data_IF_710372346877
#
_entry.id   IF_710372346877
#
_cell.length_a   1.000
_cell.length_b   1.000
_cell.length_c   1.000
_cell.angle_alpha   90.00
_cell.angle_beta   90.00
_cell.angle_gamma   90.00
#
_symmetry.space_group_name_H-M   'P 1'
#
loop_
_entity.id
_entity.type
_entity.pdbx_description
1 polymer ?
#
# COMPACT_ATOMS: atom_id res chain seq x y z
N UNK A 1 26.89 19.47 -11.78
CA UNK A 1 26.01 19.04 -12.54
C UNK A 1 24.86 18.15 -11.63
N UNK A 2 23.86 18.98 -11.43
CA UNK A 2 22.40 17.97 -10.91
C UNK A 2 22.01 16.75 -11.45
N UNK A 3 22.91 15.70 -11.33
CA UNK A 3 21.86 14.84 -12.18
C UNK A 3 21.01 14.48 -11.11
N UNK A 4 19.82 15.16 -11.90
CA UNK A 4 18.27 14.86 -11.36
C UNK A 4 17.88 12.91 -10.90
N UNK A 5 18.31 12.58 -10.02
CA UNK A 5 17.99 11.41 -9.74
C UNK A 5 16.26 10.99 -10.35
N UNK A 6 15.79 10.29 -11.37
CA UNK A 6 14.27 9.96 -11.32
C UNK A 6 13.79 9.59 -10.30
N UNK A 7 12.95 10.37 -10.24
CA UNK A 7 11.86 9.77 -8.84
C UNK A 7 11.33 8.25 -8.64
N UNK A 8 11.61 7.95 -7.82
CA UNK A 8 11.29 6.70 -7.75
C UNK A 8 9.68 5.77 -7.75
N UNK A 9 9.10 6.94 -7.22
CA UNK A 9 7.49 6.96 -7.86
C UNK A 9 7.39 7.30 -9.58
N UNK A 10 8.24 7.92 -10.14
CA UNK A 10 8.24 7.55 -11.69
C UNK A 10 7.97 6.58 -12.47
N UNK A 11 8.43 5.30 -11.57
CA UNK A 11 8.35 3.99 -11.96
C UNK A 11 7.09 3.63 -12.18
N UNK A 12 6.19 4.25 -11.31
CA UNK A 12 4.73 3.71 -10.87
C UNK A 12 3.67 4.93 -11.55
N UNK A 13 4.35 5.78 -12.11
CA UNK A 13 3.83 7.01 -12.72
C UNK A 13 2.77 6.51 -13.88
N UNK A 14 1.25 6.41 -12.94
CA UNK A 14 0.07 5.89 -13.82
C UNK A 14 -0.10 6.76 -14.93
N UNK A 15 -0.26 6.10 -15.80
CA UNK A 15 -0.15 6.85 -17.52
C UNK A 15 -1.96 7.85 -16.73
N UNK A 16 -2.77 7.18 -16.25
CA UNK A 16 -3.66 7.70 -15.87
C UNK A 16 -3.90 7.69 -14.37
N UNK A 17 -4.68 8.27 -13.55
CA UNK A 17 -4.43 8.71 -11.94
C UNK A 17 -6.03 8.26 -11.35
N UNK A 18 -6.74 9.11 -11.90
CA UNK A 18 -8.16 8.66 -11.81
C UNK A 18 -8.78 7.62 -13.29
N UNK A 19 -10.34 6.98 -12.92
CA UNK A 19 -11.26 6.13 -13.44
C UNK A 19 -11.17 6.69 -14.89
N UNK A 20 -12.07 8.19 -14.77
CA UNK A 20 -12.67 9.45 -15.70
C UNK A 20 -10.73 9.27 -16.47
N UNK A 21 -10.02 9.94 -15.99
CA UNK A 21 -8.60 9.94 -17.35
C UNK A 21 -8.48 8.59 -18.20
N UNK A 22 -9.48 7.88 -17.77
CA UNK A 22 -9.01 6.78 -19.22
C UNK A 22 -9.87 6.83 -20.28
N UNK A 23 -9.41 6.43 -21.39
CA UNK A 23 -9.88 6.70 -22.54
C UNK A 23 -11.12 5.97 -22.76
N UNK A 24 -12.31 6.18 -23.05
CA UNK A 24 -13.92 6.02 -23.11
C UNK A 24 -14.49 6.44 -22.06
N UNK A 25 -14.40 6.75 -20.92
CA UNK A 25 -14.70 7.28 -19.55
C UNK A 25 -15.04 8.26 -19.39
N UNK A 26 -16.47 8.82 -20.06
CA UNK A 26 -16.89 9.88 -19.44
C UNK A 26 -17.82 9.95 -18.18
N UNK A 27 -18.26 11.05 -18.09
CA UNK A 27 -19.03 11.35 -16.85
C UNK A 27 -20.33 10.41 -16.27
N UNK A 28 -21.08 9.73 -17.08
CA UNK A 28 -22.00 9.12 -16.90
C UNK A 28 -21.23 7.63 -16.72
N UNK A 29 -20.04 7.28 -17.81
CA UNK A 29 -19.29 5.45 -17.22
C UNK A 29 -18.62 5.94 -16.08
N UNK A 30 -18.25 6.96 -15.34
CA UNK A 30 -17.39 7.12 -14.44
C UNK A 30 -18.19 7.04 -13.03
N UNK A 31 -19.63 7.55 -12.90
CA UNK A 31 -20.74 7.52 -11.97
C UNK A 31 -20.92 5.34 -12.15
N UNK A 32 -21.24 5.02 -13.35
CA UNK A 32 -21.59 3.55 -12.79
C UNK A 32 -20.55 2.73 -12.43
N UNK A 33 -18.80 3.34 -12.70
CA UNK A 33 -18.16 2.57 -12.44
C UNK A 33 -18.04 2.43 -10.86
N UNK A 34 -18.26 3.90 -10.39
CA UNK A 34 -17.62 4.55 -9.23
C UNK A 34 -19.07 3.90 -8.22
N UNK A 35 -19.98 3.59 -8.58
CA UNK A 35 -21.37 2.45 -8.23
C UNK A 35 -21.12 1.30 -8.26
N UNK A 36 -20.03 0.28 -8.86
CA UNK A 36 -19.85 -0.52 -8.97
C UNK A 36 -18.63 -0.79 -8.20
N UNK A 37 -18.12 0.18 -7.22
CA UNK A 37 -16.43 0.10 -6.33
C UNK A 37 -15.36 -0.39 -7.35
N UNK A 38 -15.45 0.21 -8.96
CA UNK A 38 -14.47 0.78 -10.11
C UNK A 38 -13.59 1.61 -9.28
N UNK A 39 -13.34 1.76 -8.14
CA UNK A 39 -12.84 3.61 -7.85
C UNK A 39 -11.28 3.86 -8.32
N UNK A 40 -10.78 2.76 -9.24
CA UNK A 40 -8.84 3.00 -9.10
C UNK A 40 -8.83 2.56 -10.66
N UNK A 41 -7.86 3.04 -11.21
CA UNK A 41 -7.35 2.12 -12.61
C UNK A 41 -6.61 1.02 -12.34
N UNK A 42 -5.94 0.61 -11.24
CA UNK A 42 -5.68 -1.01 -10.63
C UNK A 42 -6.95 -1.81 -10.94
N UNK A 43 -7.78 -1.42 -10.24
CA UNK A 43 -9.42 -2.13 -9.86
C UNK A 43 -9.68 -2.76 -11.79
N UNK A 44 -9.65 -1.92 -12.37
CA UNK A 44 -10.25 -1.98 -13.63
C UNK A 44 -8.95 -2.73 -14.63
N UNK A 45 -7.65 -2.36 -13.95
CA UNK A 45 -6.67 -3.34 -14.72
C UNK A 45 -7.15 -4.96 -14.52
N UNK A 46 -7.43 -5.44 -13.65
CA UNK A 46 -7.96 -6.84 -13.11
C UNK A 46 -9.57 -7.16 -13.55
N UNK A 47 -10.41 -6.45 -14.13
CA UNK A 47 -11.42 -6.73 -14.24
C UNK A 47 -11.88 -7.12 -15.61
N UNK A 48 -12.98 -7.63 -15.59
CA UNK A 48 -13.74 -8.75 -17.24
C UNK A 48 -14.22 -7.53 -18.00
N UNK A 49 -14.62 -7.78 -19.12
CA UNK A 49 -15.23 -6.79 -20.18
C UNK A 49 -16.72 -7.42 -19.76
N UNK A 50 -16.83 -8.47 -18.72
CA UNK A 50 -18.30 -8.75 -18.69
C UNK A 50 -18.85 -8.41 -16.94
N UNK A 51 -17.71 -7.74 -16.32
CA UNK A 51 -18.15 -7.43 -14.79
C UNK A 51 -18.35 -5.50 -15.52
N UNK A 52 -17.87 -5.27 -16.36
CA UNK A 52 -18.19 -3.96 -16.75
C UNK A 52 -19.34 -3.82 -17.94
N UNK A 53 -19.45 -4.91 -18.50
CA UNK A 53 -20.63 -4.81 -19.47
C UNK A 53 -22.11 -5.23 -18.47
N UNK A 54 -21.89 -5.90 -17.45
CA UNK A 54 -23.30 -6.00 -16.50
C UNK A 54 -23.93 -4.73 -15.44
N UNK A 55 -22.54 -3.44 -15.83
CA UNK A 55 -23.05 -2.41 -15.40
C UNK A 55 -23.50 -1.44 -16.09
N UNK A 56 -23.71 -2.09 -17.34
CA UNK A 56 -23.88 -0.94 -18.38
C UNK A 56 -23.14 -0.45 -19.68
N UNK A 57 -22.03 -0.72 -19.51
CA UNK A 57 -21.01 -0.36 -20.18
C UNK A 57 -20.69 -1.25 -21.40
N UNK A 58 -21.05 -0.54 -22.44
CA UNK A 58 -20.68 -1.30 -23.92
C UNK A 58 -19.83 -2.25 -24.00
N UNK A 59 -19.68 -3.56 -24.68
CA UNK A 59 -18.20 -3.88 -24.69
C UNK A 59 -17.04 -3.76 -25.69
N UNK A 60 -16.97 -3.10 -26.33
CA UNK A 60 -16.06 -2.28 -27.11
C UNK A 60 -15.71 -1.28 -26.15
N UNK A 61 -16.38 -0.61 -25.26
CA UNK A 61 -16.20 0.50 -24.63
C UNK A 61 -14.98 0.02 -23.05
N UNK A 62 -16.28 -1.19 -22.49
CA UNK A 62 -15.20 -2.03 -21.64
C UNK A 62 -13.69 -2.81 -21.82
N UNK A 63 -13.68 -2.75 -23.36
CA UNK A 63 -12.47 -3.73 -23.71
C UNK A 63 -11.32 -2.26 -23.67
N UNK A 64 -11.50 -0.99 -23.78
CA UNK A 64 -10.99 0.18 -24.63
C UNK A 64 -10.65 0.11 -23.14
N UNK A 65 -11.28 0.75 -21.94
CA UNK A 65 -11.28 0.72 -20.44
C UNK A 65 -9.93 0.03 -19.84
N UNK A 66 -10.22 -1.36 -20.17
CA UNK A 66 -9.28 -2.83 -19.61
C UNK A 66 -7.80 -2.33 -19.94
N UNK A 67 -8.10 -2.38 -21.11
CA UNK A 67 -6.38 -2.33 -21.94
C UNK A 67 -5.60 -1.24 -21.95
N UNK A 68 -6.48 0.30 -21.52
CA UNK A 68 -5.41 1.29 -21.01
C UNK A 68 -5.26 1.35 -19.94
N UNK A 69 -6.30 0.58 -18.64
CA UNK A 69 -5.67 0.58 -17.53
C UNK A 69 -4.60 -0.48 -17.33
N UNK A 70 -4.83 -1.61 -18.07
CA UNK A 70 -3.33 -2.46 -17.83
C UNK A 70 -2.21 -1.68 -18.24
N UNK A 71 -2.61 -1.44 -19.81
CA UNK A 71 -1.02 -0.65 -20.18
C UNK A 71 -0.77 0.82 -18.98
N UNK A 72 -1.44 1.43 -18.50
CA UNK A 72 -1.06 1.70 -17.23
C UNK A 72 -0.74 1.31 -15.92
N UNK A 73 -0.84 0.05 -16.26
CA UNK A 73 0.10 -0.38 -15.46
C UNK A 73 1.09 -1.35 -15.38
N UNK A 74 2.12 -0.83 -16.78
CA UNK A 74 3.00 -1.54 -17.16
C UNK A 74 4.13 -2.21 -16.38
N UNK A 75 4.40 -3.37 -15.93
CA UNK A 75 4.98 -4.07 -15.53
C UNK A 75 6.58 -3.55 -16.66
N UNK A 76 7.40 -3.03 -15.85
CA UNK A 76 8.78 -2.94 -16.74
C UNK A 76 9.36 -4.22 -16.59
N UNK A 77 10.39 -4.30 -17.50
CA UNK A 77 11.31 -4.96 -17.01
C UNK A 77 12.69 -3.85 -16.86
N UNK A 78 13.21 -4.37 -15.64
CA UNK A 78 14.39 -3.53 -15.56
C UNK A 78 15.56 -4.48 -15.24
N UNK A 79 16.85 -3.88 -15.59
CA UNK A 79 18.57 -4.39 -15.12
C UNK A 79 18.40 -4.20 -13.70
N UNK A 80 19.14 -5.26 -12.82
CA UNK A 80 19.62 -5.99 -11.86
C UNK A 80 20.21 -4.11 -10.72
N UNK A 81 20.71 -3.48 -11.67
CA UNK A 81 21.32 -2.20 -10.93
C UNK A 81 21.07 -0.77 -10.83
N UNK A 82 19.44 -0.79 -12.15
CA UNK A 82 18.15 -0.17 -11.78
C UNK A 82 17.65 -0.41 -10.34
N UNK A 83 16.73 -2.00 -10.55
CA UNK A 83 16.41 -2.62 -9.27
C UNK A 83 16.98 -2.29 -8.24
N UNK A 84 18.74 -2.06 -7.96
CA UNK A 84 18.80 -2.12 -6.75
C UNK A 84 19.02 -0.33 -6.38
N UNK A 85 19.14 0.76 -7.63
CA UNK A 85 18.48 1.82 -6.95
C UNK A 85 17.31 2.21 -6.64
N UNK A 86 16.38 1.39 -7.45
CA UNK A 86 14.72 1.27 -7.03
C UNK A 86 14.82 1.30 -5.24
N UNK A 87 15.20 0.43 -4.51
CA UNK A 87 15.27 -0.34 -3.64
C UNK A 87 15.78 0.51 -2.60
N UNK A 88 17.17 1.24 -3.11
CA UNK A 88 17.67 2.32 -2.08
C UNK A 88 16.75 3.16 -1.78
N UNK A 89 15.76 3.73 -2.10
CA UNK A 89 14.71 4.56 -1.38
C UNK A 89 13.52 3.65 -1.09
N UNK A 90 13.54 2.36 -0.25
CA UNK A 90 13.06 2.08 0.78
C UNK A 90 13.36 2.43 2.22
N UNK A 91 12.41 2.68 3.04
CA UNK A 91 12.74 3.35 4.47
C UNK A 91 12.60 1.65 5.43
N UNK A 92 12.95 1.79 6.09
CA UNK A 92 12.60 0.60 7.39
C UNK A 92 11.99 1.09 8.41
N UNK A 93 10.78 0.84 9.02
CA UNK A 93 10.27 0.56 10.33
C UNK A 93 10.53 0.18 11.28
N UNK A 94 11.02 0.53 12.81
CA UNK A 94 11.01 -0.43 13.61
C UNK A 94 10.21 -1.35 14.42
N UNK A 95 10.70 -2.57 14.58
CA UNK A 95 9.73 -3.05 15.78
C UNK A 95 9.21 -3.02 16.75
N UNK A 96 10.07 -1.96 17.45
CA UNK A 96 10.09 -1.33 18.75
C UNK A 96 10.95 -2.81 19.49
N UNK A 97 11.37 -3.53 19.07
CA UNK A 97 12.27 -4.81 19.54
C UNK A 97 14.07 -4.50 18.83
N UNK A 98 14.78 -4.30 19.32
CA UNK A 98 16.02 -4.17 19.11
C UNK A 98 16.71 -5.05 18.82
N UNK A 99 16.48 -6.66 19.57
CA UNK A 99 17.12 -7.63 18.92
C UNK A 99 16.05 -8.12 17.68
N UNK A 100 15.01 -8.30 17.53
CA UNK A 100 13.96 -8.27 16.61
C UNK A 100 14.38 -7.44 14.76
N UNK A 101 14.87 -6.30 15.24
CA UNK A 101 15.40 -5.09 13.95
C UNK A 101 16.75 -5.66 13.50
N UNK A 102 17.52 -6.01 14.38
CA UNK A 102 18.76 -6.00 14.41
C UNK A 102 18.78 -7.73 13.40
N UNK A 103 17.88 -8.65 13.83
CA UNK A 103 17.77 -10.20 12.98
C UNK A 103 17.29 -9.50 11.65
N UNK A 104 16.17 -8.62 11.67
CA UNK A 104 15.56 -8.10 9.81
C UNK A 104 16.79 -7.35 8.99
N UNK A 105 17.95 -6.89 9.95
CA UNK A 105 18.62 -5.82 9.75
C UNK A 105 18.23 -4.85 9.13
N UNK A 106 17.54 -4.30 10.35
CA UNK A 106 17.11 -2.26 10.63
C UNK A 106 15.69 -2.23 10.83
N UNK A 107 14.58 -3.12 10.59
CA UNK A 107 13.38 -3.28 10.98
C UNK A 107 13.12 -3.85 9.88
N UNK A 108 11.48 -3.48 9.31
CA UNK A 108 10.39 -3.56 8.15
C UNK A 108 10.28 -2.51 7.34
N UNK A 109 11.06 -3.81 5.94
CA UNK A 109 10.84 -2.90 4.50
C UNK A 109 9.43 -2.16 4.06
N UNK A 110 9.54 -0.93 4.35
CA UNK A 110 8.61 -0.35 3.54
C UNK A 110 8.47 -0.96 1.85
N UNK A 111 7.42 -0.95 1.15
CA UNK A 111 7.04 -1.47 0.02
C UNK A 111 7.71 -3.40 -0.26
N UNK A 112 7.19 -3.79 1.23
CA UNK A 112 7.06 -4.97 0.91
C UNK A 112 5.87 -5.78 2.32
N UNK A 113 5.93 -6.95 1.87
CA UNK A 113 4.44 -7.78 2.53
C UNK A 113 6.26 -8.48 3.77
N UNK A 114 5.45 -8.26 5.06
CA UNK A 114 6.28 -8.97 6.00
C UNK A 114 5.13 -10.00 6.50
N UNK A 115 5.28 -11.14 6.35
CA UNK A 115 4.29 -12.41 7.39
C UNK A 115 4.87 -12.51 8.83
N UNK A 116 4.25 -12.53 10.11
CA UNK A 116 4.49 -13.04 11.38
C UNK A 116 3.24 -14.17 10.96
N UNK A 117 3.82 -15.71 11.39
CA UNK A 117 3.37 -16.68 11.56
C UNK A 117 3.99 -17.58 12.53
N UNK A 118 2.61 -18.29 13.38
CA UNK A 118 3.09 -19.67 14.81
C UNK A 118 1.91 -19.68 15.49
N UNK A 119 1.86 -20.29 16.18
CA UNK A 119 0.68 -21.03 17.39
C UNK A 119 -0.07 -19.73 17.61
N UNK A 120 -0.90 -20.19 18.41
CA UNK A 120 -2.00 -19.18 19.45
C UNK A 120 -0.88 -18.99 20.38
N UNK A 121 -1.15 -17.33 20.88
CA UNK A 121 -0.06 -16.88 21.78
C UNK A 121 1.90 -16.60 21.54
N UNK A 122 1.72 -17.07 20.68
CA UNK A 122 2.92 -16.64 19.68
C UNK A 122 3.76 -15.38 19.86
N UNK A 123 2.87 -14.04 19.95
CA UNK A 123 3.05 -12.92 20.27
C UNK A 123 2.35 -12.16 18.75
N UNK A 124 2.05 -12.66 17.60
CA UNK A 124 1.50 -12.28 16.40
C UNK A 124 1.03 -11.11 16.13
N UNK A 125 -0.49 -10.75 17.20
CA UNK A 125 -1.19 -10.11 17.46
C UNK A 125 -0.68 -8.77 18.56
N UNK A 126 0.55 -9.22 19.62
CA UNK A 126 1.57 -8.38 20.14
C UNK A 126 1.93 -6.83 19.85
N UNK A 127 2.86 -8.12 18.15
CA UNK A 127 3.26 -7.63 17.00
C UNK A 127 2.82 -6.65 15.99
N UNK A 128 1.67 -7.23 15.72
CA UNK A 128 0.38 -6.24 14.87
C UNK A 128 0.39 -4.95 15.55
N UNK A 129 -0.42 -5.29 17.07
CA UNK A 129 -0.44 -3.44 17.23
C UNK A 129 0.57 -3.10 17.67
N UNK A 130 1.97 -3.45 18.45
CA UNK A 130 2.84 -3.02 18.15
C UNK A 130 3.32 -1.97 17.36
N UNK A 131 3.42 -2.39 16.10
CA UNK A 131 3.72 -2.07 14.71
C UNK A 131 2.54 -0.26 14.10
N UNK A 132 1.01 -0.55 14.62
CA UNK A 132 0.44 0.08 14.52
C UNK A 132 0.58 1.71 15.21
N UNK A 133 1.17 1.08 16.57
CA UNK A 133 1.28 2.38 17.14
C UNK A 133 3.30 3.12 16.50
N UNK A 134 4.09 2.25 16.34
CA UNK A 134 5.85 2.33 15.81
C UNK A 134 5.49 3.65 14.65
N UNK A 135 4.58 3.38 13.70
CA UNK A 135 4.60 3.55 12.55
C UNK A 135 4.35 4.97 12.37
N UNK A 136 3.60 5.22 13.57
CA UNK A 136 3.39 6.88 13.70
C UNK A 136 4.53 7.29 14.79
N UNK A 137 5.22 6.75 14.99
CA UNK A 137 6.77 7.72 15.26
C UNK A 137 7.58 8.11 14.19
N UNK A 138 8.35 9.91 14.67
CA UNK A 138 8.90 10.09 13.43
C UNK A 138 9.95 9.51 12.86
N UNK A 139 10.72 9.75 11.62
CA UNK A 139 11.52 8.54 11.02
C UNK A 139 13.06 8.46 11.61
N UNK A 140 13.02 9.77 12.47
CA UNK A 140 14.32 9.65 13.57
C UNK A 140 14.21 8.69 14.77
N UNK A 141 12.79 8.28 14.91
CA UNK A 141 12.92 7.42 16.08
C UNK A 141 12.56 5.82 15.35
N UNK A 142 12.54 6.15 13.87
CA UNK A 142 12.01 4.60 13.57
C UNK A 142 11.12 4.42 13.29
N UNK A 143 9.83 5.44 13.08
CA UNK A 143 8.59 5.02 12.65
C UNK A 143 8.89 5.82 11.12
N UNK A 144 7.78 6.15 10.80
CA UNK A 144 7.18 6.94 9.34
C UNK A 144 6.72 7.96 9.01
N UNK A 145 5.72 8.91 10.48
CA UNK A 145 5.35 9.65 10.57
C UNK A 145 3.74 9.36 9.64
N UNK A 146 2.73 7.99 9.55
CA UNK A 146 2.24 7.90 9.46
C UNK A 146 1.02 7.24 10.38
N UNK A 147 -0.08 7.27 9.59
CA UNK A 147 -0.88 6.13 9.87
C UNK A 147 -1.60 4.93 9.68
N UNK A 148 -2.07 3.80 10.50
CA UNK A 148 -2.15 2.73 10.45
C UNK A 148 -3.46 2.31 9.75
N UNK A 149 -3.77 1.62 8.97
CA UNK A 149 -4.99 0.69 8.34
C UNK A 149 -4.90 -0.52 9.46
N UNK A 150 -5.56 -1.02 10.40
CA UNK A 150 -5.84 -2.40 11.20
C UNK A 150 -6.94 -2.75 10.46
N UNK A 151 -6.69 -3.75 9.89
CA UNK A 151 -7.87 -5.09 9.64
C UNK A 151 -8.11 -6.03 10.99
N UNK A 152 -9.02 -6.33 11.75
CA UNK A 152 -8.99 -7.14 12.32
C UNK A 152 -10.49 -8.24 11.79
N UNK A 153 -10.11 -10.14 11.65
CA UNK A 153 -10.87 -10.59 11.55
C UNK A 153 -11.43 -11.59 12.73
N UNK A 154 -10.92 -11.55 13.89
CA UNK A 154 -11.10 -12.23 15.20
C UNK A 154 -11.19 -11.61 16.19
N UNK A 155 -11.49 -10.05 16.40
CA UNK A 155 -11.66 -9.12 17.67
C UNK A 155 -10.59 -9.21 18.29
N UNK A 156 -9.49 -9.78 17.96
CA UNK A 156 -8.29 -9.16 18.88
C UNK A 156 -7.42 -8.07 18.79
N UNK A 157 -8.03 -7.02 18.79
CA UNK A 157 -7.50 -6.01 18.83
C UNK A 157 -7.96 -5.22 20.27
N UNK A 158 -6.94 -4.43 20.80
CA UNK A 158 -7.16 -4.20 22.11
C UNK A 158 -6.96 -2.71 22.03
N UNK A 159 -7.74 -2.14 22.24
CA UNK A 159 -7.14 0.00 22.37
C UNK A 159 -6.35 -0.19 23.81
N UNK A 160 -6.65 -0.74 25.19
CA UNK A 160 -6.37 -0.61 25.91
C UNK A 160 -4.73 -0.98 25.95
N UNK A 161 -4.33 -2.22 25.46
CA UNK A 161 -2.56 -2.25 24.57
C UNK A 161 -2.57 -1.51 23.84
N UNK A 162 -2.85 -1.12 23.07
CA UNK A 162 -2.59 0.14 22.14
C UNK A 162 -2.03 1.44 23.06
N UNK A 163 -2.79 1.67 24.01
CA UNK A 163 -2.51 2.91 24.67
C UNK A 163 -1.51 2.53 25.47
N UNK A 164 -1.03 1.54 25.84
CA UNK A 164 0.05 1.13 26.66
C UNK A 164 1.40 1.08 25.64
N UNK A 165 1.50 0.97 24.31
CA UNK A 165 2.30 0.57 23.93
C UNK A 165 2.60 2.29 23.03
N UNK A 166 1.50 2.95 23.37
CA UNK A 166 1.94 4.56 22.99
C UNK A 166 2.44 5.19 23.80
N UNK A 167 2.23 4.73 25.14
CA UNK A 167 2.81 5.30 26.73
C UNK A 167 4.73 5.29 26.67
N UNK A 168 4.25 3.41 26.21
CA UNK A 168 5.77 3.60 26.16
C UNK A 168 6.65 3.70 25.08
N UNK A 169 6.09 3.94 23.80
CA UNK A 169 6.83 4.54 22.92
C UNK A 169 7.12 6.34 22.82
N UNK A 170 6.46 6.94 24.04
CA UNK A 170 6.75 8.06 24.35
C UNK A 170 4.91 9.34 23.60
N UNK A 171 4.42 8.93 22.96
CA UNK A 171 2.83 9.31 22.43
C UNK A 171 1.72 9.36 23.05
N UNK A 172 1.12 10.57 22.74
CA UNK A 172 -0.61 10.60 23.52
C UNK A 172 -0.99 9.41 23.30
N UNK A 173 -1.60 8.45 24.25
CA UNK A 173 -2.43 7.61 23.82
C UNK A 173 -3.78 7.96 23.05
N UNK A 174 -4.59 9.67 23.04
CA UNK A 174 -5.43 9.89 22.48
C UNK A 174 -5.27 10.52 21.08
N UNK A 175 -4.10 10.90 20.57
CA UNK A 175 -3.95 11.00 19.20
C UNK A 175 -3.80 10.32 18.50
#
# INVERSE_FOLDING_TARGET
MDEQHPDPRDFYKARYQGVEDLPGVGPAIATKLAAAGWKTVQSLATATERELASIGVGEETSKKIITAARKSLEIKFIKGDELAKLRADMTQMTTGCRALDFLLGGGLDTKSITEFSGEFGSGKSQMSQQLAVAVQLPLEKGGLDAACLYIDTEGVFRPARVNQMAVNLGLDPTE
#
